data_IF_536701411820
#
_entry.id   IF_536701411820
#
_cell.length_a   1.000
_cell.length_b   1.000
_cell.length_c   1.000
_cell.angle_alpha   90.00
_cell.angle_beta   90.00
_cell.angle_gamma   90.00
#
_symmetry.space_group_name_H-M   'P 1'
#
loop_
_entity.id
_entity.type
_entity.pdbx_description
1 polymer ?
#
# COMPACT_ATOMS: atom_id res chain seq x y z
N UNK A 1 12.46 56.32 -3.05
CA UNK A 1 10.84 55.99 -2.33
C UNK A 1 10.33 55.74 -3.11
N UNK A 2 10.19 54.24 -3.38
CA UNK A 2 9.14 53.55 -4.09
C UNK A 2 8.11 53.12 -3.13
N UNK A 3 7.20 53.05 -4.03
CA UNK A 3 5.67 52.96 -3.38
C UNK A 3 5.20 51.66 -2.48
N UNK A 4 5.04 51.79 -1.48
CA UNK A 4 4.41 50.79 -0.37
C UNK A 4 2.85 50.89 -1.60
N UNK A 5 2.63 49.77 -2.61
CA UNK A 5 1.43 49.74 -3.32
C UNK A 5 0.64 48.77 -2.61
N UNK A 6 -0.33 49.40 -1.59
CA UNK A 6 -1.39 48.39 -0.99
C UNK A 6 -2.02 47.03 -1.10
N UNK A 7 -1.01 45.94 -0.78
CA UNK A 7 -1.80 44.38 -1.18
C UNK A 7 -2.88 44.30 0.04
N UNK A 8 -3.91 44.82 -0.47
CA UNK A 8 -5.14 44.63 0.28
C UNK A 8 -6.05 43.56 0.09
N UNK A 9 -6.21 42.61 0.80
CA UNK A 9 -6.95 41.80 -0.10
C UNK A 9 -8.51 41.51 -1.04
N UNK A 10 -8.94 41.22 -1.71
CA UNK A 10 -10.18 41.89 -2.43
C UNK A 10 -11.49 41.39 -1.63
N UNK A 11 -12.48 42.16 -1.68
CA UNK A 11 -13.28 41.86 -0.83
C UNK A 11 -14.27 41.11 -1.38
N UNK A 12 -14.26 39.86 -0.16
CA UNK A 12 -14.94 38.96 -0.52
C UNK A 12 -16.42 39.18 -0.45
N UNK A 13 -16.99 38.34 -1.93
CA UNK A 13 -18.54 38.75 -2.02
C UNK A 13 -19.03 37.23 -2.15
N UNK A 14 -20.42 37.07 -1.69
CA UNK A 14 -20.63 35.25 -2.17
C UNK A 14 -19.75 34.07 -0.94
N UNK A 15 -19.40 35.10 0.40
CA UNK A 15 -18.97 33.40 0.93
C UNK A 15 -19.94 32.93 1.70
N UNK A 16 -21.42 32.90 1.70
CA UNK A 16 -23.28 32.38 1.83
C UNK A 16 -22.78 31.05 1.70
N UNK A 17 -21.81 30.39 2.15
CA UNK A 17 -22.20 28.83 2.44
C UNK A 17 -23.39 28.18 2.75
N UNK A 18 -24.04 27.78 1.56
CA UNK A 18 -24.99 27.06 1.92
C UNK A 18 -25.39 25.41 2.79
N UNK A 19 -24.22 26.09 3.77
CA UNK A 19 -24.33 24.98 4.47
C UNK A 19 -25.42 24.05 5.16
N UNK A 20 -24.75 22.76 5.50
CA UNK A 20 -26.03 21.61 6.41
C UNK A 20 -26.81 22.47 7.55
N UNK A 21 -27.40 23.66 7.80
CA UNK A 21 -28.37 24.25 8.40
C UNK A 21 -29.20 23.34 9.18
N UNK A 22 -29.62 22.09 8.63
CA UNK A 22 -30.58 21.86 8.99
C UNK A 22 -30.58 20.42 10.15
N UNK A 23 -29.19 20.47 10.80
CA UNK A 23 -28.87 19.46 11.62
C UNK A 23 -29.43 19.69 13.52
N UNK A 24 -29.87 21.25 13.29
CA UNK A 24 -30.54 22.04 14.49
C UNK A 24 -31.58 21.20 15.00
N UNK A 25 -32.77 20.53 13.95
CA UNK A 25 -33.75 20.08 14.21
C UNK A 25 -33.44 18.33 14.74
N UNK A 26 -32.19 17.92 14.77
CA UNK A 26 -32.28 16.34 14.97
C UNK A 26 -31.42 16.12 16.34
N UNK A 27 -31.29 17.36 17.07
CA UNK A 27 -30.83 17.64 18.65
C UNK A 27 -31.90 17.09 19.54
N UNK A 28 -32.92 16.86 19.45
CA UNK A 28 -33.99 15.98 20.32
C UNK A 28 -34.28 14.34 19.45
N UNK A 29 -33.19 13.96 18.87
CA UNK A 29 -33.57 11.82 18.72
C UNK A 29 -32.59 11.74 19.84
N UNK A 30 -33.12 11.15 20.84
CA UNK A 30 -32.91 10.63 21.71
C UNK A 30 -31.91 9.10 21.13
N UNK A 31 -31.64 9.31 20.50
CA UNK A 31 -30.41 8.25 19.73
C UNK A 31 -29.20 8.11 20.80
N UNK A 32 -29.98 7.47 21.72
CA UNK A 32 -28.80 6.76 22.73
C UNK A 32 -28.48 5.67 21.98
N UNK A 33 -27.23 6.27 21.32
CA UNK A 33 -26.74 5.19 21.10
C UNK A 33 -25.98 4.26 22.55
N UNK A 34 -26.54 3.46 22.91
CA UNK A 34 -26.28 3.38 24.34
C UNK A 34 -25.18 2.13 23.96
N UNK A 35 -23.63 3.09 24.57
CA UNK A 35 -22.40 2.34 24.38
C UNK A 35 -22.34 0.60 24.12
N UNK A 36 -21.98 0.62 23.20
CA UNK A 36 -22.02 -0.91 22.41
C UNK A 36 -21.94 -2.01 23.71
N UNK A 37 -23.01 -2.74 24.05
CA UNK A 37 -23.12 -3.79 25.17
C UNK A 37 -21.91 -4.38 24.67
N UNK A 38 -21.11 -4.57 25.81
CA UNK A 38 -19.68 -5.36 25.53
C UNK A 38 -19.99 -6.78 25.16
N UNK A 39 -19.42 -6.88 23.89
CA UNK A 39 -19.87 -8.55 23.34
C UNK A 39 -18.47 -8.87 24.31
N UNK A 40 -19.18 -10.51 24.76
CA UNK A 40 -17.81 -10.95 25.80
C UNK A 40 -16.83 -11.11 24.92
N UNK A 41 -15.73 -10.58 25.91
CA UNK A 41 -14.59 -11.22 25.63
C UNK A 41 -14.07 -12.54 25.03
N UNK A 42 -14.11 -12.30 23.26
CA UNK A 42 -13.29 -13.42 22.72
C UNK A 42 -12.43 -14.01 23.19
N UNK A 43 -12.30 -15.42 23.28
CA UNK A 43 -11.24 -16.00 23.91
C UNK A 43 -10.12 -15.82 22.69
N UNK A 44 -9.82 -15.27 22.36
CA UNK A 44 -8.82 -14.50 20.79
C UNK A 44 -8.78 -13.45 20.60
N UNK A 45 -7.84 -12.91 21.50
CA UNK A 45 -6.93 -11.63 21.75
C UNK A 45 -6.01 -11.76 20.64
N UNK A 46 -6.12 -11.08 19.41
CA UNK A 46 -5.08 -11.33 18.69
C UNK A 46 -3.94 -10.71 19.10
N UNK A 47 -2.62 -10.78 18.93
CA UNK A 47 -1.62 -10.11 19.55
C UNK A 47 -1.52 -8.72 19.10
N UNK A 48 -1.48 -7.84 19.91
CA UNK A 48 -1.50 -6.21 19.83
C UNK A 48 -0.43 -6.11 18.78
N UNK A 49 -0.52 -5.11 17.74
CA UNK A 49 0.31 -5.26 16.35
C UNK A 49 1.30 -4.12 17.49
N UNK A 50 2.16 -4.19 16.65
CA UNK A 50 3.98 -3.32 17.49
C UNK A 50 4.35 -2.72 16.64
N UNK A 51 4.44 -1.02 16.92
CA UNK A 51 5.39 -0.50 16.31
C UNK A 51 6.94 -0.43 16.43
N UNK A 52 7.80 -0.50 15.61
CA UNK A 52 9.27 -0.01 15.54
C UNK A 52 9.36 0.40 14.49
N UNK A 53 10.37 1.33 14.83
CA UNK A 53 11.30 2.45 13.92
C UNK A 53 12.71 2.44 14.05
N UNK A 54 13.33 1.93 13.12
CA UNK A 54 14.85 2.49 12.62
C UNK A 54 15.11 3.65 12.21
N UNK A 55 16.08 3.61 12.92
CA UNK A 55 17.11 4.89 13.16
C UNK A 55 18.10 4.32 12.07
N UNK A 56 18.72 5.66 11.37
CA UNK A 56 19.70 5.34 10.37
C UNK A 56 21.14 5.54 10.39
N UNK A 57 20.81 6.94 11.51
CA UNK A 57 21.76 7.76 12.19
C UNK A 57 21.70 7.62 14.05
N UNK A 58 23.03 7.40 14.41
CA UNK A 58 22.84 7.92 16.00
C UNK A 58 22.74 9.22 16.16
N UNK A 59 22.82 10.15 15.34
CA UNK A 59 22.34 12.00 15.52
C UNK A 59 21.29 12.23 16.04
N UNK A 60 21.30 13.14 16.81
CA UNK A 60 19.79 13.79 17.32
C UNK A 60 18.96 14.12 16.04
N UNK A 61 17.91 14.10 15.66
CA UNK A 61 17.12 14.78 14.32
C UNK A 61 16.82 16.17 14.65
N UNK A 62 16.36 17.32 14.35
CA UNK A 62 15.83 18.35 14.87
C UNK A 62 14.56 18.30 15.31
N UNK A 63 13.65 17.59 15.45
CA UNK A 63 12.77 17.05 15.82
C UNK A 63 12.63 16.34 17.52
N UNK A 64 14.12 16.04 17.72
CA UNK A 64 14.32 14.75 18.86
C UNK A 64 15.13 16.14 19.83
N UNK A 65 15.74 17.38 19.54
CA UNK A 65 16.37 18.45 20.52
C UNK A 65 15.32 19.18 20.79
N UNK A 66 15.64 19.04 22.31
CA UNK A 66 14.66 19.94 23.07
C UNK A 66 14.66 21.33 22.86
N UNK A 67 13.33 22.37 22.63
CA UNK A 67 13.74 23.72 22.52
C UNK A 67 13.77 24.18 20.97
N UNK A 68 13.44 23.12 19.90
CA UNK A 68 13.25 23.50 18.77
C UNK A 68 11.68 23.42 18.36
N UNK A 69 11.59 24.00 17.61
CA UNK A 69 10.05 24.05 17.05
C UNK A 69 9.30 22.60 16.49
N UNK A 70 9.82 21.77 15.76
CA UNK A 70 9.55 20.70 15.55
C UNK A 70 9.39 19.60 16.41
N UNK A 71 10.49 19.73 17.66
CA UNK A 71 10.24 19.07 18.94
C UNK A 71 9.05 19.30 19.56
N UNK A 72 8.53 20.57 19.39
CA UNK A 72 7.54 20.71 20.15
C UNK A 72 5.91 20.36 19.31
N UNK A 73 5.75 20.15 18.41
CA UNK A 73 5.11 19.74 17.23
C UNK A 73 5.15 18.20 17.65
N UNK A 74 6.01 17.62 17.51
CA UNK A 74 5.94 16.03 18.32
C UNK A 74 6.14 15.67 19.73
N UNK A 75 5.50 16.48 20.66
CA UNK A 75 4.99 15.79 21.80
C UNK A 75 4.21 15.44 21.77
N UNK A 76 3.04 15.97 20.89
CA UNK A 76 2.09 15.67 20.52
C UNK A 76 1.99 13.84 19.73
N UNK A 77 2.73 13.80 18.84
CA UNK A 77 3.29 12.62 18.83
C UNK A 77 3.13 10.97 18.98
N UNK A 78 2.57 9.78 18.65
CA UNK A 78 2.72 8.90 19.21
C UNK A 78 3.95 8.49 19.86
N UNK A 79 4.50 7.83 21.04
CA UNK A 79 5.69 6.90 21.06
C UNK A 79 5.86 5.79 20.09
N UNK A 80 7.01 5.48 19.72
CA UNK A 80 6.65 3.86 19.28
C UNK A 80 6.98 2.53 19.90
N UNK A 81 6.62 1.43 20.28
CA UNK A 81 7.50 0.36 20.83
C UNK A 81 8.60 0.31 20.74
N UNK A 82 9.22 0.07 19.65
CA UNK A 82 11.10 -0.14 20.40
C UNK A 82 11.39 1.01 19.11
N UNK A 83 12.70 1.29 19.24
CA UNK A 83 13.54 2.06 18.59
C UNK A 83 15.01 1.31 18.64
N UNK A 84 15.04 0.87 16.93
CA UNK A 84 16.34 0.85 17.17
C UNK A 84 17.37 1.34 16.06
N UNK A 85 18.51 1.53 16.47
CA UNK A 85 19.41 2.10 15.28
C UNK A 85 20.49 1.04 14.62
N UNK A 86 20.51 1.29 13.23
CA UNK A 86 21.11 0.58 12.20
C UNK A 86 22.67 0.37 12.72
N UNK A 87 22.99 -0.49 12.87
CA UNK A 87 24.50 -0.84 12.71
C UNK A 87 25.18 -0.38 11.40
N UNK A 88 25.77 0.67 11.45
CA UNK A 88 26.68 0.96 9.95
C UNK A 88 27.73 -0.55 9.78
N UNK A 89 26.97 -1.55 9.29
CA UNK A 89 27.38 -2.35 8.37
C UNK A 89 28.10 -1.86 7.29
N UNK A 90 29.64 -1.75 7.53
CA UNK A 90 30.33 -0.73 6.28
C UNK A 90 30.29 -2.21 5.47
N UNK A 91 29.39 -1.35 4.10
CA UNK A 91 29.33 -2.64 2.96
C UNK A 91 30.62 -3.53 2.13
N UNK A 92 30.23 -4.40 3.12
CA UNK A 92 31.17 -5.77 2.94
C UNK A 92 29.92 -6.63 2.47
N UNK A 93 29.68 -6.47 1.30
CA UNK A 93 29.15 -7.77 0.89
C UNK A 93 28.51 -9.33 1.27
N UNK A 94 27.39 -8.87 1.57
CA UNK A 94 26.40 -10.25 1.63
C UNK A 94 25.04 -9.66 2.22
N UNK A 95 24.48 -9.34 1.29
CA UNK A 95 23.43 -8.90 0.98
C UNK A 95 22.76 -10.73 1.13
N UNK A 96 22.61 -11.31 1.64
CA UNK A 96 21.88 -12.59 2.15
C UNK A 96 20.52 -12.19 1.83
N UNK A 97 20.30 -11.68 0.56
CA UNK A 97 18.66 -10.48 0.89
C UNK A 97 18.23 -11.01 1.19
N UNK A 98 17.44 -10.98 1.86
CA UNK A 98 15.44 -10.68 2.70
C UNK A 98 15.09 -9.53 1.26
N UNK A 99 15.87 -9.50 0.51
CA UNK A 99 14.47 -9.87 -0.92
C UNK A 99 13.66 -10.23 -0.52
N UNK A 100 12.05 -9.76 -1.06
CA UNK A 100 11.31 -10.59 -1.22
C UNK A 100 11.82 -11.08 -2.47
N UNK A 101 12.86 -12.67 -2.41
CA UNK A 101 13.05 -13.88 -3.46
C UNK A 101 12.45 -13.33 -5.21
N UNK A 102 12.24 -12.97 -5.71
CA UNK A 102 11.61 -12.54 -6.58
C UNK A 102 9.99 -13.22 -6.78
N UNK A 103 9.10 -12.06 -6.30
CA UNK A 103 7.99 -13.32 -6.05
C UNK A 103 7.62 -14.27 -6.90
N UNK A 104 7.77 -15.28 -6.06
CA UNK A 104 7.88 -16.64 -6.80
C UNK A 104 6.26 -16.74 -7.89
N UNK A 105 7.04 -16.86 -9.04
CA UNK A 105 5.72 -16.56 -9.99
C UNK A 105 5.15 -18.03 -10.40
N UNK A 106 3.95 -18.05 -10.30
CA UNK A 106 3.16 -19.47 -10.55
C UNK A 106 3.03 -19.91 -11.95
N UNK A 107 3.85 -21.04 -12.11
CA UNK A 107 4.27 -21.38 -13.59
C UNK A 107 2.90 -21.71 -14.36
N UNK A 108 2.18 -20.94 -15.21
CA UNK A 108 1.04 -21.46 -16.08
C UNK A 108 1.01 -22.74 -16.64
N UNK A 109 0.59 -24.16 -16.21
CA UNK A 109 0.76 -24.95 -17.67
C UNK A 109 -1.37 -25.00 -18.47
N UNK A 110 -0.69 -25.30 -19.43
CA UNK A 110 -1.80 -25.80 -20.42
C UNK A 110 -1.49 -26.96 -21.11
N UNK A 111 -3.10 -28.21 -20.64
CA UNK A 111 -3.17 -29.14 -21.25
C UNK A 111 -4.11 -29.60 -22.26
N UNK A 112 -3.55 -30.11 -23.38
CA UNK A 112 -4.58 -30.49 -24.37
C UNK A 112 -5.49 -31.44 -24.64
N UNK A 113 -6.91 -30.72 -24.88
CA UNK A 113 -7.41 -32.34 -24.82
C UNK A 113 -7.25 -33.53 -25.63
N UNK A 114 -7.85 -34.74 -25.54
CA UNK A 114 -7.28 -35.56 -26.56
C UNK A 114 -8.17 -35.82 -27.27
N UNK A 115 -7.69 -35.58 -28.98
CA UNK A 115 -8.19 -34.93 -30.19
C UNK A 115 -7.94 -33.57 -30.26
N UNK A 116 -7.20 -32.54 -29.94
CA UNK A 116 -6.73 -31.21 -30.41
C UNK A 116 -5.54 -31.83 -31.03
N UNK A 117 -5.34 -32.43 -32.29
CA UNK A 117 -3.99 -32.98 -32.64
C UNK A 117 -3.96 -32.18 -33.77
N UNK A 118 -3.56 -31.03 -33.95
CA UNK A 118 -2.98 -29.87 -34.95
C UNK A 118 -2.74 -28.64 -34.76
N UNK A 119 -2.15 -27.27 -35.70
CA UNK A 119 -2.44 -26.03 -35.48
C UNK A 119 -3.71 -25.62 -35.21
N UNK A 120 -3.59 -25.03 -33.73
CA UNK A 120 -4.98 -24.18 -33.43
C UNK A 120 -5.95 -23.40 -34.65
N UNK A 121 -6.81 -23.29 -34.60
CA UNK A 121 -7.77 -22.45 -35.85
C UNK A 121 -7.48 -20.81 -35.96
N UNK A 122 -7.55 -20.17 -36.62
CA UNK A 122 -6.81 -18.92 -36.56
C UNK A 122 -7.79 -17.80 -35.67
N UNK A 123 -9.06 -18.22 -35.90
CA UNK A 123 -9.61 -17.64 -34.64
C UNK A 123 -9.64 -18.08 -33.29
N UNK A 124 -9.00 -19.11 -32.49
CA UNK A 124 -8.37 -19.23 -31.87
C UNK A 124 -7.33 -18.57 -31.22
N UNK A 125 -6.41 -18.61 -32.31
CA UNK A 125 -5.23 -17.52 -32.20
C UNK A 125 -5.81 -16.17 -32.00
N UNK A 126 -6.50 -15.87 -32.56
CA UNK A 126 -7.14 -14.41 -32.72
C UNK A 126 -7.60 -13.58 -31.18
N UNK A 127 -8.41 -15.07 -30.60
CA UNK A 127 -9.21 -14.82 -29.40
C UNK A 127 -8.05 -14.61 -27.92
N UNK A 128 -6.81 -15.12 -28.37
CA UNK A 128 -6.14 -15.15 -27.09
C UNK A 128 -4.74 -14.19 -27.71
N UNK A 129 -4.81 -13.50 -28.56
CA UNK A 129 -3.96 -12.52 -28.69
C UNK A 129 -3.44 -11.37 -27.69
N UNK A 130 -4.47 -11.26 -26.65
CA UNK A 130 -4.45 -10.64 -25.82
C UNK A 130 -4.03 -11.71 -24.34
N UNK A 131 -4.07 -12.56 -24.77
CA UNK A 131 -3.63 -13.38 -23.08
C UNK A 131 -2.40 -13.32 -22.89
N UNK A 132 -1.60 -13.59 -21.91
CA UNK A 132 -0.23 -14.02 -21.92
C UNK A 132 0.46 -15.21 -22.22
N UNK A 133 0.92 -16.01 -22.89
CA UNK A 133 1.60 -17.19 -23.07
C UNK A 133 1.92 -17.66 -21.99
N UNK A 134 1.30 -19.24 -22.51
CA UNK A 134 1.45 -20.28 -20.92
C UNK A 134 3.36 -20.50 -20.70
N UNK A 135 3.78 -21.25 -20.04
CA UNK A 135 4.90 -21.40 -19.89
C UNK A 135 5.23 -22.99 -20.22
N UNK A 136 3.93 -23.71 -19.91
CA UNK A 136 4.15 -24.84 -20.10
C UNK A 136 3.44 -26.02 -21.25
N UNK A 137 2.94 -26.39 -22.34
CA UNK A 137 2.28 -26.65 -23.24
C UNK A 137 2.61 -28.04 -22.92
N UNK A 138 1.30 -29.07 -22.25
CA UNK A 138 1.19 -30.92 -22.12
C UNK A 138 0.59 -30.96 -23.24
N UNK A 139 0.80 -31.81 -24.40
CA UNK A 139 0.37 -32.05 -25.57
C UNK A 139 -0.64 -33.44 -24.86
N UNK A 140 -1.40 -34.11 -25.65
CA UNK A 140 -1.95 -35.50 -25.71
C UNK A 140 -1.17 -36.93 -25.79
N UNK A 141 -0.40 -36.40 -26.28
CA UNK A 141 1.04 -37.57 -26.06
C UNK A 141 1.82 -37.50 -25.05
N UNK A 142 1.36 -36.68 -24.18
CA UNK A 142 2.45 -36.63 -22.90
C UNK A 142 3.50 -36.05 -23.19
N UNK A 143 3.93 -35.43 -24.20
CA UNK A 143 4.97 -34.27 -24.25
C UNK A 143 4.61 -33.00 -23.96
N UNK A 144 5.30 -32.53 -23.06
CA UNK A 144 5.64 -31.15 -22.57
C UNK A 144 6.27 -30.34 -23.37
N UNK A 145 6.41 -29.18 -23.91
CA UNK A 145 6.53 -28.18 -24.42
C UNK A 145 7.11 -26.72 -23.90
N UNK A 146 8.10 -25.75 -23.91
CA UNK A 146 7.92 -24.94 -23.19
C UNK A 146 7.23 -23.80 -23.94
N UNK A 147 6.75 -22.92 -23.40
CA UNK A 147 5.83 -21.64 -24.45
C UNK A 147 7.27 -20.56 -24.30
N UNK A 148 7.37 -20.00 -25.66
CA UNK A 148 7.94 -19.06 -26.14
C UNK A 148 7.93 -17.90 -25.50
N UNK A 149 8.36 -17.77 -24.29
CA UNK A 149 8.42 -16.25 -23.53
C UNK A 149 9.29 -15.55 -23.67
N UNK A 150 9.26 -15.02 -25.25
CA UNK A 150 10.43 -14.25 -25.89
C UNK A 150 9.76 -12.66 -25.40
N UNK A 151 9.74 -12.24 -23.77
CA UNK A 151 9.60 -11.24 -23.75
C UNK A 151 10.84 -9.95 -23.47
N UNK A 152 11.27 -9.47 -24.58
CA UNK A 152 11.80 -8.42 -24.62
C UNK A 152 11.69 -7.73 -23.94
N UNK A 153 12.40 -7.15 -23.07
CA UNK A 153 12.45 -5.91 -21.83
C UNK A 153 12.26 -4.53 -22.56
#
# INVERSE_FOLDING_TARGET
MADEETLSPPRRSGTSDPGAHDLANASDSEDHFSDAQSAPLSPGTSPIPKTRVEKVDDEPSYGEVPGTEAYRLREGDAEPDEIAIQEKKSDSLSSEDGAPKSPVIPKTVVEEAPGSSGPHSEEFLEKRKADAPADLVVKPEGKTEEGDSSGTM
#
